data_IF_779162533344
#
_entry.id   IF_779162533344
#
_cell.length_a   1.000
_cell.length_b   1.000
_cell.length_c   1.000
_cell.angle_alpha   90.00
_cell.angle_beta   90.00
_cell.angle_gamma   90.00
#
_symmetry.space_group_name_H-M   'P 1'
#
loop_
_entity.id
_entity.type
_entity.pdbx_description
1 polymer ?
#
# COMPACT_ATOMS: atom_id res chain seq x y z
N UNK A 1 16.53 17.80 0.05
CA UNK A 1 17.48 17.28 -0.88
C UNK A 1 17.51 15.88 -1.21
N UNK A 2 18.10 15.02 -0.83
CA UNK A 2 18.14 13.51 -0.79
C UNK A 2 16.74 13.12 -1.27
N UNK A 3 16.13 13.27 -0.39
CA UNK A 3 14.83 12.46 0.06
C UNK A 3 13.95 13.13 -1.42
N UNK A 4 13.68 14.74 -1.30
CA UNK A 4 13.03 15.09 -2.05
C UNK A 4 13.13 14.56 -3.89
N UNK A 5 14.86 14.36 -4.20
CA UNK A 5 14.87 13.71 -5.63
C UNK A 5 14.25 12.51 -5.97
N UNK A 6 14.64 11.73 -4.76
CA UNK A 6 13.65 10.37 -4.96
C UNK A 6 11.90 10.23 -4.80
N UNK A 7 11.17 11.41 -4.13
CA UNK A 7 10.41 11.54 -4.31
C UNK A 7 9.46 11.80 -5.67
N UNK A 8 10.74 12.27 -6.48
CA UNK A 8 10.08 12.87 -7.70
C UNK A 8 10.40 11.43 -8.82
N UNK A 9 11.50 11.11 -8.70
CA UNK A 9 12.02 10.12 -9.42
C UNK A 9 10.61 8.27 -9.19
N UNK A 10 10.25 8.71 -8.29
CA UNK A 10 9.16 7.75 -7.98
C UNK A 10 7.89 8.15 -8.56
N UNK A 11 7.34 9.74 -8.51
CA UNK A 11 6.38 9.94 -8.90
C UNK A 11 6.33 9.77 -10.24
N UNK A 12 8.08 9.99 -11.19
CA UNK A 12 7.70 10.11 -12.85
C UNK A 12 7.72 8.54 -13.16
N UNK A 13 8.16 7.74 -12.27
CA UNK A 13 7.76 5.90 -12.63
C UNK A 13 6.43 5.66 -11.97
N UNK A 14 5.25 6.34 -11.16
CA UNK A 14 4.43 5.44 -10.97
C UNK A 14 3.33 6.35 -12.13
N UNK A 15 3.66 7.71 -12.71
CA UNK A 15 2.76 7.90 -13.99
C UNK A 15 2.84 7.28 -14.86
N UNK A 16 4.20 6.57 -15.72
CA UNK A 16 4.72 5.81 -16.62
C UNK A 16 3.90 4.17 -16.44
N UNK A 17 3.81 3.98 -15.12
CA UNK A 17 2.77 2.85 -15.27
C UNK A 17 1.52 2.78 -15.16
N UNK A 18 1.16 4.01 -14.90
CA UNK A 18 -0.32 4.16 -15.07
C UNK A 18 -0.96 4.62 -16.11
N UNK A 19 -0.04 5.02 -17.22
CA UNK A 19 -0.26 5.60 -18.31
C UNK A 19 -0.30 4.06 -19.11
N UNK A 20 -0.08 2.69 -18.67
CA UNK A 20 0.43 1.57 -19.49
C UNK A 20 -0.75 0.56 -18.60
N UNK A 21 -1.48 1.27 -17.62
CA UNK A 21 -2.88 0.58 -16.88
C UNK A 21 -2.39 -0.81 -16.07
N UNK A 22 -0.90 0.36 -15.23
CA UNK A 22 -0.21 -0.98 -14.10
C UNK A 22 -0.02 -0.45 -12.89
N UNK A 23 0.04 -1.11 -11.82
CA UNK A 23 0.46 -0.77 -10.88
C UNK A 23 1.96 -0.86 -10.57
N UNK A 24 2.63 -0.78 -9.64
CA UNK A 24 4.00 -0.63 -8.74
C UNK A 24 3.92 -2.37 -8.68
N UNK A 25 2.97 -2.69 -7.63
CA UNK A 25 2.89 -3.91 -7.05
C UNK A 25 2.32 -5.03 -8.21
N UNK A 26 1.45 -4.68 -9.34
CA UNK A 26 1.43 -5.48 -10.19
C UNK A 26 -0.21 -5.91 -10.32
N UNK A 27 -0.75 -5.04 -9.14
CA UNK A 27 -2.35 -5.21 -8.81
C UNK A 27 -3.29 -4.77 -9.93
N UNK A 28 -4.49 -5.41 -9.91
CA UNK A 28 -5.68 -4.67 -10.88
C UNK A 28 -6.19 -3.39 -10.24
N UNK A 29 -6.91 -2.28 -11.41
CA UNK A 29 -7.29 -1.31 -10.65
C UNK A 29 -8.21 -1.52 -9.46
N UNK A 30 -9.05 -2.53 -9.52
CA UNK A 30 -10.00 -2.88 -8.84
C UNK A 30 -9.60 -3.76 -7.40
N UNK A 31 -8.43 -4.00 -7.38
CA UNK A 31 -7.83 -4.96 -6.56
C UNK A 31 -7.13 -4.85 -5.60
N UNK A 32 -7.59 -4.52 -4.14
CA UNK A 32 -7.31 -4.70 -2.99
C UNK A 32 -5.89 -5.33 -2.71
N UNK A 33 -5.10 -4.44 -1.74
CA UNK A 33 -4.07 -5.13 -1.17
C UNK A 33 -3.84 -6.63 -0.66
N UNK A 34 -3.59 -7.34 -0.38
CA UNK A 34 -3.80 -8.92 0.72
C UNK A 34 -4.20 -7.78 1.79
N UNK A 35 -5.29 -8.29 2.25
CA UNK A 35 -5.72 -8.15 3.77
C UNK A 35 -5.76 -9.15 4.52
N UNK A 36 -5.39 -9.15 5.66
CA UNK A 36 -5.25 -9.59 7.00
C UNK A 36 -5.91 -9.39 8.59
N UNK A 37 -7.19 -9.96 8.75
CA UNK A 37 -7.80 -9.50 10.51
C UNK A 37 -7.43 -10.30 10.83
N UNK A 38 -7.02 -9.76 12.29
CA UNK A 38 -6.60 -10.92 13.45
C UNK A 38 -7.06 -10.47 14.57
N UNK A 39 -8.15 -11.06 14.73
CA UNK A 39 -9.26 -10.56 16.23
C UNK A 39 -8.36 -11.24 17.61
N UNK A 40 -8.50 -9.77 18.57
CA UNK A 40 -8.10 -10.54 19.83
C UNK A 40 -6.62 -9.79 19.92
N UNK A 41 -5.68 -8.97 19.24
CA UNK A 41 -4.62 -8.63 19.31
C UNK A 41 -3.95 -8.30 20.26
N UNK A 42 -5.36 -7.71 20.90
CA UNK A 42 -4.62 -6.40 22.15
C UNK A 42 -5.12 -7.81 23.54
N UNK A 43 -4.33 -7.98 23.96
CA UNK A 43 -4.91 -9.27 25.02
C UNK A 43 -5.96 -8.43 26.26
N UNK A 44 -5.42 -7.50 27.24
CA UNK A 44 -6.27 -6.48 27.79
C UNK A 44 -7.40 -5.71 26.77
N UNK A 45 -7.82 -5.21 26.10
CA UNK A 45 -8.55 -4.93 25.77
C UNK A 45 -9.75 -5.56 25.57
N UNK A 46 -11.01 -5.47 25.98
CA UNK A 46 -12.23 -5.99 25.55
C UNK A 46 -12.54 -6.49 23.94
N UNK A 47 -12.58 -5.85 23.12
CA UNK A 47 -12.30 -6.43 22.00
C UNK A 47 -11.34 -5.65 21.02
N UNK A 48 -10.83 -6.50 19.98
CA UNK A 48 -9.40 -5.96 19.19
C UNK A 48 -9.65 -6.37 17.96
N UNK A 49 -8.40 -5.72 16.89
CA UNK A 49 -8.15 -6.91 15.90
C UNK A 49 -7.22 -5.68 15.51
N UNK A 50 -6.23 -5.85 14.89
CA UNK A 50 -4.83 -6.21 14.22
C UNK A 50 -5.14 -6.83 12.37
N UNK A 51 -5.09 -5.27 11.58
CA UNK A 51 -5.54 -5.21 10.39
C UNK A 51 -4.21 -4.63 9.68
N UNK A 52 -3.80 -5.44 8.51
CA UNK A 52 -2.83 -5.40 7.67
C UNK A 52 -2.99 -5.43 6.13
#
# INVERSE_FOLDING_TARGET
MSGEVSAEILTTHLLDLASKGKRIDGRGIDEYRPIRIEPGFAANADGSAFVH
#
